data_IF_551587458870
#
_entry.id   IF_551587458870
#
_cell.length_a   1.000
_cell.length_b   1.000
_cell.length_c   1.000
_cell.angle_alpha   90.00
_cell.angle_beta   90.00
_cell.angle_gamma   90.00
#
_symmetry.space_group_name_H-M   'P 1'
#
loop_
_entity.id
_entity.type
_entity.pdbx_description
1 polymer ?
#
# COMPACT_ATOMS: atom_id res chain seq x y z
N UNK A 1 4.94 -15.17 14.31
CA UNK A 1 3.70 -14.15 14.13
C UNK A 1 3.76 -13.10 15.60
N UNK A 2 3.33 -13.81 16.74
CA UNK A 2 3.35 -12.87 17.62
C UNK A 2 4.98 -11.71 17.48
N UNK A 3 6.00 -12.21 17.53
CA UNK A 3 7.40 -11.62 17.59
C UNK A 3 7.33 -10.79 16.25
N UNK A 4 6.71 -11.19 15.11
CA UNK A 4 6.70 -10.40 13.88
C UNK A 4 5.48 -9.24 13.77
N UNK A 5 4.22 -9.36 14.69
CA UNK A 5 3.48 -8.17 15.37
C UNK A 5 4.54 -6.91 16.11
N UNK A 6 5.16 -8.03 17.15
CA UNK A 6 5.96 -7.04 18.18
C UNK A 6 7.22 -6.07 17.01
N UNK A 7 7.72 -6.74 16.23
CA UNK A 7 8.80 -5.82 15.40
C UNK A 7 7.88 -4.76 14.32
N UNK A 8 6.66 -4.75 13.89
CA UNK A 8 5.71 -4.57 12.97
C UNK A 8 5.37 -3.02 13.85
N UNK A 9 4.99 -3.17 15.17
CA UNK A 9 4.60 -2.00 15.98
C UNK A 9 5.21 -1.02 16.91
N UNK A 10 6.63 -1.93 17.05
CA UNK A 10 7.95 -1.28 18.34
C UNK A 10 9.61 -1.68 17.27
N UNK A 11 9.47 -2.29 15.88
CA UNK A 11 11.06 -2.26 15.42
C UNK A 11 11.41 -1.07 14.86
N UNK A 12 12.71 -1.43 14.45
CA UNK A 12 13.17 -0.17 14.37
C UNK A 12 14.01 -0.79 12.88
N UNK A 13 13.03 -1.02 11.58
CA UNK A 13 13.10 -1.02 10.07
C UNK A 13 13.44 0.62 9.85
N UNK A 14 12.76 1.18 10.07
CA UNK A 14 13.25 2.81 9.75
C UNK A 14 13.53 3.20 11.35
N UNK A 15 14.55 3.49 11.32
CA UNK A 15 15.56 4.38 12.50
C UNK A 15 15.87 5.34 12.38
N UNK A 16 15.58 6.21 11.74
CA UNK A 16 15.88 7.56 11.92
C UNK A 16 14.67 8.38 11.38
N UNK A 17 14.28 9.23 12.00
CA UNK A 17 13.05 10.49 11.91
C UNK A 17 13.40 11.32 12.75
N UNK A 18 11.71 12.47 13.03
CA UNK A 18 11.65 13.47 13.89
C UNK A 18 11.86 13.20 15.70
N UNK A 19 12.98 14.03 16.07
CA UNK A 19 13.22 13.90 17.35
C UNK A 19 11.74 13.66 18.30
N UNK A 20 11.36 12.78 19.49
CA UNK A 20 10.35 12.33 20.13
C UNK A 20 9.74 13.73 20.69
N UNK A 21 10.83 14.58 21.17
CA UNK A 21 10.08 16.07 21.62
C UNK A 21 9.78 17.04 21.06
N UNK A 22 10.34 16.72 20.00
CA UNK A 22 9.73 18.15 18.76
C UNK A 22 8.78 17.17 18.26
N UNK A 23 8.25 16.03 17.76
CA UNK A 23 7.39 15.75 17.45
C UNK A 23 5.76 15.38 18.49
N UNK A 24 6.37 15.57 19.27
CA UNK A 24 5.02 15.62 20.53
C UNK A 24 4.34 17.41 20.56
N UNK A 25 5.80 18.11 20.26
CA UNK A 25 5.34 19.64 20.31
C UNK A 25 4.21 19.89 18.96
N UNK A 26 4.94 19.33 18.18
CA UNK A 26 4.13 19.65 16.54
C UNK A 26 2.95 18.82 16.81
N UNK A 27 2.62 17.74 16.87
CA UNK A 27 2.07 16.47 16.14
C UNK A 27 0.76 16.19 17.41
N UNK A 28 1.64 16.52 18.94
CA UNK A 28 0.60 16.34 20.04
C UNK A 28 1.36 14.32 19.74
N UNK A 29 0.78 13.38 21.30
CA UNK A 29 1.31 12.37 21.39
C UNK A 29 -0.40 11.61 22.60
N UNK A 30 -1.80 12.57 21.68
CA UNK A 30 -2.74 11.59 22.65
C UNK A 30 -3.63 11.50 21.02
N UNK A 31 -3.01 10.42 20.68
CA UNK A 31 -3.74 10.19 19.19
C UNK A 31 -4.70 9.51 19.28
N UNK A 32 -6.16 9.20 18.93
CA UNK A 32 -6.67 8.41 18.60
C UNK A 32 -6.73 7.33 18.01
N UNK A 33 -5.89 6.89 17.35
CA UNK A 33 -5.36 5.92 16.17
C UNK A 33 -4.00 5.42 16.99
N UNK A 34 -3.73 5.14 18.25
CA UNK A 34 -2.93 4.46 18.43
C UNK A 34 -3.45 3.15 18.80
N UNK A 35 -2.49 1.87 18.45
CA UNK A 35 -2.74 0.67 18.58
C UNK A 35 -2.75 0.02 20.26
N UNK A 36 -2.89 0.46 21.09
CA UNK A 36 -2.90 0.70 22.48
C UNK A 36 -1.27 0.64 22.78
N UNK A 37 -0.63 0.77 22.40
CA UNK A 37 0.91 0.73 22.81
C UNK A 37 1.20 1.35 24.18
N UNK A 38 2.36 0.83 24.77
CA UNK A 38 3.20 0.91 25.64
C UNK A 38 4.66 1.71 26.04
N UNK A 39 5.01 2.33 26.21
CA UNK A 39 5.66 3.27 27.00
C UNK A 39 6.17 4.09 25.97
N UNK A 40 7.23 4.44 25.47
CA UNK A 40 7.58 5.41 24.16
C UNK A 40 6.72 6.17 22.97
N UNK A 41 5.77 4.86 22.67
CA UNK A 41 4.76 4.82 21.49
C UNK A 41 3.36 5.08 21.91
N UNK A 42 3.30 5.35 23.29
CA UNK A 42 2.00 5.29 23.66
C UNK A 42 1.16 6.72 23.39
N UNK A 43 -0.02 6.77 22.57
CA UNK A 43 -0.17 7.98 22.37
C UNK A 43 -0.23 8.52 20.87
N UNK A 44 1.07 7.93 20.37
CA UNK A 44 1.60 7.70 19.05
C UNK A 44 0.89 7.45 17.90
N UNK A 45 0.07 8.24 17.08
CA UNK A 45 -0.44 6.99 15.72
C UNK A 45 0.00 6.22 15.35
N UNK A 46 -0.78 5.18 14.98
CA UNK A 46 -0.61 3.57 14.21
C UNK A 46 0.38 3.77 12.77
N UNK A 47 0.35 5.09 12.29
CA UNK A 47 1.13 5.70 11.08
C UNK A 47 2.60 5.68 11.44
N UNK A 48 2.88 6.13 12.97
CA UNK A 48 3.94 6.15 13.15
C UNK A 48 4.86 5.14 14.47
N UNK A 49 5.82 5.16 14.74
CA UNK A 49 6.57 4.09 15.75
C UNK A 49 8.15 5.25 16.65
N UNK A 50 7.84 4.86 17.94
CA UNK A 50 8.75 5.63 17.92
C UNK A 50 10.38 4.34 18.34
N UNK A 51 11.05 4.83 17.79
CA UNK A 51 12.51 3.95 17.85
C UNK A 51 13.46 4.89 18.76
N UNK A 52 14.45 3.94 19.05
CA UNK A 52 16.10 4.24 19.56
C UNK A 52 17.23 4.48 18.41
N UNK A 53 17.23 5.59 17.94
CA UNK A 53 18.59 5.50 16.99
C UNK A 53 19.60 5.01 17.34
N UNK A 54 20.91 4.69 16.74
CA UNK A 54 21.84 3.83 17.09
C UNK A 54 23.00 4.99 18.41
N UNK A 55 23.04 6.16 18.15
CA UNK A 55 23.22 7.02 19.29
C UNK A 55 22.59 7.47 20.31
N UNK A 56 21.03 6.63 20.19
CA UNK A 56 20.40 6.50 21.73
C UNK A 56 19.39 7.42 21.64
N UNK A 57 19.24 8.54 20.15
CA UNK A 57 18.30 9.28 20.70
C UNK A 57 17.00 8.35 20.42
N UNK A 58 15.86 8.87 21.10
CA UNK A 58 14.47 8.50 20.41
C UNK A 58 13.63 9.68 19.51
N UNK A 59 13.45 8.35 18.28
CA UNK A 59 12.83 9.31 17.29
C UNK A 59 12.10 8.73 16.69
N UNK A 60 10.94 9.53 16.21
CA UNK A 60 9.05 9.18 15.64
C UNK A 60 9.44 8.86 14.44
N UNK A 61 9.26 7.65 14.01
CA UNK A 61 9.78 7.61 12.28
C UNK A 61 8.28 6.49 11.83
N UNK A 62 7.84 7.01 10.47
CA UNK A 62 6.84 6.11 9.55
C UNK A 62 7.16 4.74 10.11
N UNK A 63 6.00 4.21 9.55
CA UNK A 63 6.20 2.37 9.53
C UNK A 63 5.32 2.08 8.44
N UNK A 64 5.18 0.68 8.27
CA UNK A 64 4.64 0.08 6.75
C UNK A 64 2.67 0.40 7.34
N UNK A 65 2.67 0.31 8.46
CA UNK A 65 1.27 0.90 9.04
C UNK A 65 0.80 2.34 8.32
N UNK A 66 1.84 3.07 7.75
CA UNK A 66 1.63 4.10 7.03
C UNK A 66 0.36 4.44 5.83
N UNK A 67 0.90 2.95 5.21
CA UNK A 67 0.48 2.93 3.93
C UNK A 67 -0.14 1.23 4.73
N UNK A 68 -0.42 0.30 5.35
CA UNK A 68 -0.60 -1.04 5.28
C UNK A 68 -2.17 -0.77 6.63
N UNK A 69 -2.52 -0.25 7.34
CA UNK A 69 -3.52 -0.02 7.94
C UNK A 69 -4.64 1.56 8.01
N UNK A 70 -5.63 1.07 8.04
CA UNK A 70 -6.37 1.56 7.67
C UNK A 70 -8.09 1.85 8.45
N UNK A 71 -8.38 3.19 9.04
CA UNK A 71 -10.26 2.99 9.30
C UNK A 71 -11.06 2.45 8.93
N UNK A 72 -11.49 1.75 9.57
CA UNK A 72 -13.22 1.02 8.21
C UNK A 72 -14.05 1.32 9.64
N UNK A 73 -15.07 1.76 9.84
CA UNK A 73 -16.25 1.87 10.40
C UNK A 73 -15.93 2.08 11.52
N UNK A 74 -14.81 3.73 12.22
CA UNK A 74 -14.19 3.69 13.23
C UNK A 74 -13.36 2.75 13.95
N UNK A 75 -13.13 1.71 13.27
CA UNK A 75 -11.91 1.20 13.61
C UNK A 75 -10.33 1.21 12.86
N UNK A 76 -9.48 0.92 13.80
CA UNK A 76 -8.36 0.53 12.95
C UNK A 76 -8.12 -0.71 12.57
N UNK A 77 -7.94 -1.40 11.50
CA UNK A 77 -7.83 -2.49 10.75
C UNK A 77 -6.37 -2.42 9.84
N UNK A 78 -5.49 -3.14 11.07
CA UNK A 78 -4.30 -3.65 10.37
C UNK A 78 -4.01 -4.22 9.25
N UNK A 79 -3.51 -4.06 8.07
CA UNK A 79 -3.58 -4.55 6.79
C UNK A 79 -4.45 -4.35 6.07
N UNK A 80 -5.05 -4.05 6.40
CA UNK A 80 -6.33 -2.93 5.46
C UNK A 80 -5.53 -1.69 4.92
N UNK A 81 -5.62 -1.90 3.54
CA UNK A 81 -4.40 -0.37 2.57
C UNK A 81 -5.05 0.68 2.87
N UNK A 82 -4.41 1.94 2.95
CA UNK A 82 -4.62 2.92 3.07
C UNK A 82 -5.29 3.63 1.57
N UNK A 83 -6.12 4.46 2.12
CA UNK A 83 -7.27 4.75 0.99
C UNK A 83 -7.54 6.36 1.35
N UNK A 84 -7.25 6.64 2.29
CA UNK A 84 -7.10 7.90 2.81
C UNK A 84 -5.84 8.57 2.74
N UNK A 85 -4.16 8.13 2.67
CA UNK A 85 -3.23 9.32 2.79
C UNK A 85 -3.48 9.80 1.48
N UNK A 86 -2.84 11.65 1.74
CA UNK A 86 -2.64 12.59 1.09
C UNK A 86 -1.29 12.49 0.59
N UNK A 87 -1.40 12.17 -1.18
CA UNK A 87 0.37 12.44 -1.60
C UNK A 87 0.31 13.38 -2.61
N UNK A 88 -0.54 14.13 -2.61
CA UNK A 88 -0.67 15.39 -3.37
C UNK A 88 -0.08 16.77 -3.24
N UNK A 89 0.00 16.54 -1.84
CA UNK A 89 1.01 17.47 -0.80
C UNK A 89 2.91 17.21 -1.28
N UNK A 90 3.52 17.73 -1.60
CA UNK A 90 4.64 17.51 -1.03
C UNK A 90 5.03 17.33 -0.21
N UNK A 91 5.71 16.18 0.52
CA UNK A 91 6.04 15.86 1.82
C UNK A 91 7.54 16.32 2.17
N UNK A 92 7.89 16.67 1.50
CA UNK A 92 9.76 17.52 1.28
C UNK A 92 9.49 18.80 2.39
N UNK A 93 8.30 19.31 1.93
CA UNK A 93 7.97 20.85 2.73
C UNK A 93 8.11 20.36 4.05
N UNK A 94 6.77 19.55 4.64
CA UNK A 94 6.93 19.08 5.67
C UNK A 94 8.10 19.15 6.58
N UNK A 95 9.13 18.24 5.79
CA UNK A 95 10.02 17.71 5.90
C UNK A 95 11.51 19.08 6.14
N UNK A 96 11.28 19.82 5.53
CA UNK A 96 11.78 21.04 5.49
C UNK A 96 11.56 21.84 6.64
N UNK A 97 10.07 21.77 7.48
CA UNK A 97 9.63 22.55 8.27
C UNK A 97 10.37 21.87 9.74
N UNK A 98 10.29 20.70 9.88
CA UNK A 98 10.99 19.55 10.63
C UNK A 98 12.46 20.27 10.77
N UNK A 99 12.79 20.02 9.46
CA UNK A 99 14.60 20.56 9.39
C UNK A 99 14.74 21.78 10.25
N UNK A 100 14.00 22.95 9.93
CA UNK A 100 14.00 24.26 10.99
C UNK A 100 14.18 23.84 12.17
N UNK A 101 13.09 23.01 12.59
CA UNK A 101 12.58 22.71 14.02
C UNK A 101 13.65 21.98 14.58
N UNK A 102 14.36 21.15 14.19
CA UNK A 102 15.25 20.16 15.02
C UNK A 102 16.59 20.90 15.10
N UNK A 103 16.83 21.87 13.94
CA UNK A 103 18.11 22.71 13.76
C UNK A 103 18.05 23.61 14.92
N UNK A 104 16.50 24.24 15.26
CA UNK A 104 16.54 25.43 15.88
C UNK A 104 16.24 24.52 17.44
N UNK A 105 15.60 23.14 17.89
CA UNK A 105 16.07 23.15 19.08
C UNK A 105 17.75 22.73 19.37
N UNK A 106 17.87 21.81 18.87
CA UNK A 106 19.33 21.02 19.21
C UNK A 106 20.78 21.34 18.41
N UNK A 107 20.37 22.29 17.47
CA UNK A 107 21.41 22.66 16.07
C UNK A 107 21.85 21.56 15.29
N UNK A 108 22.48 21.48 14.02
CA UNK A 108 23.18 20.59 13.16
C UNK A 108 24.24 19.57 13.51
N UNK A 109 24.90 20.39 14.45
CA UNK A 109 26.49 19.01 15.09
C UNK A 109 25.17 18.30 16.39
N UNK A 110 24.30 18.04 16.58
CA UNK A 110 23.10 17.15 17.75
C UNK A 110 23.54 16.20 17.51
N UNK A 111 23.19 14.58 18.52
CA UNK A 111 22.95 13.88 18.36
C UNK A 111 21.23 13.44 17.32
N UNK A 112 20.68 14.68 18.16
CA UNK A 112 19.19 14.31 17.29
C UNK A 112 19.56 15.25 16.13
N UNK A 113 19.94 15.73 15.77
CA UNK A 113 20.54 16.03 13.98
C UNK A 113 20.55 14.70 12.95
N UNK A 114 21.88 14.17 13.87
CA UNK A 114 22.56 12.86 13.48
C UNK A 114 21.45 12.07 13.13
N UNK A 115 20.51 11.84 14.01
CA UNK A 115 19.79 10.52 14.30
C UNK A 115 18.42 11.20 13.17
N UNK A 116 18.09 12.43 13.36
CA UNK A 116 17.17 12.64 11.92
C UNK A 116 17.65 12.67 10.58
N UNK A 117 18.95 13.02 10.47
CA UNK A 117 19.49 13.50 8.79
C UNK A 117 19.25 12.38 7.78
N UNK A 118 18.85 11.07 8.21
CA UNK A 118 19.02 9.95 7.18
C UNK A 118 17.78 10.27 6.58
N UNK A 119 16.42 10.25 7.54
CA UNK A 119 14.95 10.61 7.33
C UNK A 119 14.91 11.93 6.33
N UNK A 120 15.60 12.84 6.71
CA UNK A 120 15.22 14.24 6.03
C UNK A 120 15.93 13.99 4.66
N UNK A 121 17.00 13.46 4.33
CA UNK A 121 17.79 13.08 3.34
C UNK A 121 16.64 12.92 2.64
N UNK A 122 16.31 11.37 2.93
CA UNK A 122 15.67 10.76 1.87
C UNK A 122 14.11 10.71 1.63
N UNK A 123 13.37 11.69 2.34
CA UNK A 123 12.41 12.57 2.25
C UNK A 123 12.44 13.87 1.05
N UNK A 124 13.72 14.62 1.12
CA UNK A 124 13.81 15.65 0.00
C UNK A 124 14.73 15.05 -1.01
N UNK A 125 15.01 13.55 -1.55
CA UNK A 125 14.85 13.24 -2.40
C UNK A 125 14.00 12.11 -2.96
N UNK A 126 12.95 11.79 -2.27
CA UNK A 126 11.96 11.15 -3.03
C UNK A 126 10.19 12.34 -3.57
N UNK A 127 10.54 13.14 -2.59
CA UNK A 127 9.72 14.36 -2.30
C UNK A 127 9.08 14.57 -3.97
N UNK A 128 9.57 15.37 -4.63
CA UNK A 128 9.04 15.26 -6.21
C UNK A 128 8.68 13.98 -6.82
N UNK A 129 9.29 13.29 -6.81
CA UNK A 129 8.27 12.04 -7.30
C UNK A 129 7.35 11.09 -7.34
N UNK A 130 6.87 11.35 -5.69
CA UNK A 130 5.43 10.96 -5.05
C UNK A 130 4.47 11.22 -4.71
N UNK A 131 4.31 12.36 -6.06
CA UNK A 131 3.32 13.52 -5.81
C UNK A 131 2.15 12.86 -6.71
N UNK A 132 1.05 12.25 -6.08
CA UNK A 132 -0.24 11.76 -6.83
C UNK A 132 -1.12 12.99 -7.25
N UNK A 133 -1.95 12.85 -8.12
CA UNK A 133 -2.65 13.72 -8.63
C UNK A 133 -4.13 13.57 -7.72
N UNK A 134 -4.20 12.58 -7.03
CA UNK A 134 -5.75 12.97 -5.96
C UNK A 134 -5.12 11.65 -4.92
N UNK A 135 -6.20 12.39 -3.40
CA UNK A 135 -5.80 11.56 -2.26
C UNK A 135 -6.39 10.05 -2.67
N UNK A 136 -5.55 9.19 -1.72
CA UNK A 136 -6.12 7.87 -1.12
C UNK A 136 -5.43 6.89 -2.43
N UNK A 137 -4.34 6.87 -2.91
CA UNK A 137 -3.81 6.36 -4.00
C UNK A 137 -2.34 6.69 -3.54
N UNK A 138 -1.50 5.63 -3.82
CA UNK A 138 -0.43 5.15 -3.06
C UNK A 138 1.22 5.00 -4.17
N UNK A 139 2.13 6.26 -4.15
CA UNK A 139 3.30 6.31 -5.16
C UNK A 139 4.23 5.55 -4.59
N UNK A 140 4.38 4.18 -3.79
CA UNK A 140 5.26 3.03 -3.07
C UNK A 140 6.26 2.61 -4.27
N UNK A 141 5.73 2.56 -5.34
CA UNK A 141 7.09 2.22 -6.43
C UNK A 141 7.75 3.07 -6.82
N UNK A 142 7.20 4.17 -6.58
CA UNK A 142 8.03 5.78 -6.74
C UNK A 142 9.23 5.65 -6.10
N UNK A 143 8.45 5.67 -4.39
CA UNK A 143 9.25 5.38 -3.05
C UNK A 143 10.82 4.68 -3.11
N UNK A 144 10.79 3.21 -3.88
CA UNK A 144 11.61 2.50 -3.71
C UNK A 144 12.92 2.75 -5.21
N UNK A 145 12.22 2.92 -6.19
CA UNK A 145 13.10 3.32 -7.34
C UNK A 145 13.77 4.64 -7.01
N UNK A 146 13.28 5.63 -6.17
CA UNK A 146 13.75 7.33 -6.20
C UNK A 146 15.40 6.88 -5.20
N UNK A 147 15.00 6.13 -4.09
CA UNK A 147 15.52 5.37 -2.96
C UNK A 147 16.98 4.80 -3.55
N UNK A 148 16.23 3.89 -4.58
CA UNK A 148 17.31 2.83 -5.45
C UNK A 148 18.26 3.90 -5.83
N UNK A 149 18.00 4.82 -6.88
CA UNK A 149 18.99 5.77 -7.42
C UNK A 149 19.71 6.16 -6.61
N UNK A 150 19.66 6.63 -5.14
CA UNK A 150 20.62 6.95 -4.35
C UNK A 150 21.51 5.72 -3.72
N UNK A 151 21.34 4.37 -4.07
CA UNK A 151 22.44 3.36 -2.85
C UNK A 151 22.72 2.61 -3.67
N UNK A 152 24.03 2.31 -3.24
CA UNK A 152 25.23 1.57 -3.98
C UNK A 152 24.69 0.17 -3.94
N UNK A 153 24.24 -0.71 -4.99
CA UNK A 153 23.90 -1.84 -5.34
C UNK A 153 24.50 -3.17 -4.53
N UNK A 154 25.88 -3.37 -4.26
CA UNK A 154 26.57 -3.93 -3.29
C UNK A 154 26.22 -4.43 -1.45
N UNK A 155 26.49 -2.59 -1.26
CA UNK A 155 26.58 -2.43 0.35
C UNK A 155 25.47 -1.35 0.76
N UNK A 156 24.22 -0.94 -0.04
CA UNK A 156 23.34 0.09 -0.31
C UNK A 156 23.87 1.28 0.64
N UNK A 157 25.15 1.77 0.55
CA UNK A 157 25.25 2.62 1.19
C UNK A 157 24.74 4.10 0.48
N UNK A 158 24.44 5.09 1.08
CA UNK A 158 23.76 6.10 0.38
C UNK A 158 24.61 7.14 -0.72
N UNK A 159 24.02 7.38 -1.95
CA UNK A 159 24.89 8.13 -3.03
C UNK A 159 24.35 9.71 -3.26
N UNK A 160 24.79 10.85 -3.18
CA UNK A 160 23.71 12.22 -3.15
C UNK A 160 23.45 12.58 -4.13
N UNK A 161 23.96 11.74 -5.14
CA UNK A 161 23.37 12.18 -7.12
C UNK A 161 23.39 10.33 -7.19
N UNK A 162 21.92 10.64 -8.02
CA UNK A 162 21.03 9.47 -8.23
C UNK A 162 22.03 8.86 -9.46
N UNK A 163 22.11 7.55 -9.86
CA UNK A 163 23.11 6.65 -10.63
C UNK A 163 22.14 6.41 -11.69
N UNK A 164 20.88 6.62 -11.51
CA UNK A 164 19.80 6.23 -12.93
C UNK A 164 18.81 7.26 -12.66
N UNK A 165 17.61 7.59 -14.02
CA UNK A 165 16.88 8.61 -14.09
C UNK A 165 15.62 7.60 -13.48
N UNK A 166 15.07 9.03 -12.91
CA UNK A 166 13.52 8.08 -12.35
C UNK A 166 12.73 9.27 -12.86
N UNK A 167 11.52 8.60 -13.58
CA UNK A 167 10.47 9.56 -14.16
C UNK A 167 9.77 10.38 -13.22
N UNK A 168 9.88 11.70 -13.23
CA UNK A 168 9.15 12.17 -12.12
C UNK A 168 7.49 11.72 -12.20
N UNK A 169 6.50 11.46 -13.14
CA UNK A 169 5.53 11.51 -12.93
C UNK A 169 5.39 9.96 -12.28
N UNK A 170 4.61 10.30 -10.93
CA UNK A 170 4.19 9.21 -10.68
C UNK A 170 3.01 8.53 -11.34
N UNK A 171 2.87 6.86 -10.74
CA UNK A 171 2.07 6.37 -11.61
C UNK A 171 1.05 5.60 -9.95
N UNK A 172 -0.32 5.97 -10.04
CA UNK A 172 -0.94 5.77 -8.83
C UNK A 172 -1.15 4.02 -8.29
N UNK A 173 -1.21 3.69 -7.27
CA UNK A 173 -1.57 2.42 -6.84
C UNK A 173 -2.61 2.48 -5.83
N UNK A 174 -2.98 1.14 -5.41
CA UNK A 174 -3.96 0.97 -4.44
C UNK A 174 -3.05 -0.03 -3.44
N UNK A 175 -3.50 0.19 -2.03
CA UNK A 175 -2.72 -1.14 -0.96
C UNK A 175 -2.84 -2.51 -1.24
N UNK A 176 -2.70 -3.38 -1.15
CA UNK A 176 -3.66 -4.27 -1.14
C UNK A 176 -3.74 -4.85 -0.14
N UNK A 177 -4.72 -5.57 0.65
CA UNK A 177 -4.65 -5.93 1.74
C UNK A 177 -3.92 -7.42 2.05
N UNK A 178 -3.39 -6.94 3.21
CA UNK A 178 -2.32 -7.93 3.45
C UNK A 178 -2.85 -9.43 4.12
N UNK A 179 -4.07 -9.38 4.32
CA UNK A 179 -4.86 -10.97 4.59
C UNK A 179 -4.50 -11.73 3.42
N UNK A 180 -4.35 -11.42 2.24
CA UNK A 180 -3.98 -12.18 1.01
C UNK A 180 -3.18 -12.73 0.87
N UNK A 181 -2.05 -12.32 1.64
CA UNK A 181 -0.31 -12.85 1.58
C UNK A 181 -0.81 -14.21 1.61
N UNK A 182 -1.18 -14.80 2.53
CA UNK A 182 -0.86 -16.38 2.62
C UNK A 182 -1.83 -16.88 1.05
N UNK A 183 -2.28 -16.95 0.38
CA UNK A 183 -2.62 -17.29 -0.73
C UNK A 183 -1.48 -16.76 -2.10
N UNK A 184 -1.04 -15.60 -2.30
CA UNK A 184 0.36 -14.97 -3.51
C UNK A 184 1.11 -15.85 -3.44
N UNK A 185 1.72 -16.17 -4.85
CA UNK A 185 2.78 -16.68 -4.91
C UNK A 185 3.99 -15.39 -5.54
N UNK A 186 3.37 -14.15 -5.57
CA UNK A 186 3.86 -12.76 -6.03
C UNK A 186 3.40 -11.42 -5.48
N UNK A 187 4.39 -10.69 -5.24
CA UNK A 187 3.91 -9.35 -4.70
C UNK A 187 3.73 -8.47 -6.19
N UNK A 188 2.97 -7.33 -5.13
CA UNK A 188 2.48 -6.40 -6.39
C UNK A 188 1.18 -6.85 -7.48
N UNK A 189 0.70 -5.81 -8.06
CA UNK A 189 -0.41 -6.22 -8.59
C UNK A 189 -0.06 -6.90 -9.80
N UNK A 190 1.11 -6.20 -10.48
CA UNK A 190 1.41 -6.79 -11.65
C UNK A 190 2.27 -8.10 -11.55
N UNK A 191 2.46 -8.55 -10.42
CA UNK A 191 2.97 -9.91 -9.58
C UNK A 191 4.70 -9.35 -10.34
N UNK A 192 5.08 -8.10 -9.62
CA UNK A 192 6.75 -8.08 -9.72
C UNK A 192 7.68 -8.78 -9.46
N UNK A 193 7.33 -9.14 -7.85
CA UNK A 193 8.02 -9.46 -7.16
C UNK A 193 8.16 -10.98 -6.86
N UNK A 194 9.57 -11.76 -6.93
CA UNK A 194 9.25 -13.33 -6.81
C UNK A 194 10.47 -13.33 -6.00
N UNK A 195 11.16 -15.06 -5.05
CA UNK A 195 11.16 -15.45 -4.23
C UNK A 195 11.12 -14.75 -2.68
N UNK A 196 11.61 -14.40 -1.88
CA UNK A 196 11.67 -14.22 -0.81
C UNK A 196 10.88 -13.24 -0.36
N UNK A 197 9.88 -13.28 0.49
CA UNK A 197 8.37 -12.01 0.50
C UNK A 197 9.25 -10.90 1.53
N UNK A 198 9.87 -11.87 2.61
CA UNK A 198 10.81 -11.21 3.76
C UNK A 198 11.76 -10.53 3.15
N UNK A 199 12.77 -10.83 2.24
CA UNK A 199 13.66 -10.23 1.58
C UNK A 199 13.12 -8.70 0.64
N UNK A 200 11.87 -8.87 -0.15
CA UNK A 200 11.32 -8.03 -0.64
C UNK A 200 11.07 -6.90 0.05
N UNK A 201 10.50 -7.11 0.83
CA UNK A 201 9.44 -5.98 2.27
C UNK A 201 10.85 -5.42 2.79
N UNK A 202 11.90 -6.11 3.29
CA UNK A 202 12.80 -5.29 3.64
C UNK A 202 13.65 -4.50 3.35
N UNK A 203 12.91 -4.19 1.79
CA UNK A 203 13.24 -2.90 1.27
C UNK A 203 12.53 -2.02 2.06
N UNK A 204 11.86 -1.87 2.26
CA UNK A 204 10.96 -0.56 3.22
C UNK A 204 11.70 0.04 4.23
N UNK A 205 12.98 -0.84 4.53
CA UNK A 205 13.92 -0.20 5.57
C UNK A 205 15.00 1.21 4.49
N UNK A 206 15.04 0.84 2.90
CA UNK A 206 15.78 1.74 1.86
C UNK A 206 15.86 3.28 2.50
N UNK A 207 14.72 3.77 3.08
CA UNK A 207 14.92 5.06 3.53
C UNK A 207 15.67 5.31 4.61
N UNK A 208 15.78 4.81 5.38
CA UNK A 208 16.94 5.13 6.59
C UNK A 208 18.24 4.53 6.53
N UNK A 209 17.97 2.93 5.85
CA UNK A 209 19.45 2.47 6.31
C UNK A 209 20.34 2.73 6.06
N UNK A 210 21.65 2.49 6.82
CA UNK A 210 23.02 3.15 6.44
C UNK A 210 23.73 2.35 5.74
N UNK A 211 23.37 1.32 5.53
CA UNK A 211 24.29 0.14 4.06
C UNK A 211 23.70 -1.76 4.62
N UNK A 212 24.42 -1.97 4.19
CA UNK A 212 24.18 -3.72 3.89
C UNK A 212 23.96 -4.69 5.80
N UNK A 213 24.70 -3.87 6.59
CA UNK A 213 24.91 -4.50 7.68
C UNK A 213 23.50 -4.26 8.43
N UNK A 214 23.22 -3.18 8.14
CA UNK A 214 21.64 -2.46 8.81
C UNK A 214 20.54 -3.45 8.31
N UNK A 215 20.70 -3.52 7.04
CA UNK A 215 19.66 -4.51 5.94
C UNK A 215 19.28 -5.95 6.42
N UNK A 216 20.84 -6.40 7.08
CA UNK A 216 20.98 -7.88 7.58
C UNK A 216 20.40 -8.08 8.73
N UNK A 217 20.35 -7.27 9.34
CA UNK A 217 19.59 -6.89 11.05
C UNK A 217 18.19 -6.46 10.77
N UNK A 218 17.85 -5.96 10.26
CA UNK A 218 16.37 -5.44 9.57
C UNK A 218 15.31 -7.13 9.08
N UNK A 219 16.96 -7.79 8.21
CA UNK A 219 16.22 -8.70 7.05
C UNK A 219 15.75 -10.11 8.00
N UNK A 220 16.86 -10.40 9.14
CA UNK A 220 16.32 -11.70 9.84
C UNK A 220 15.35 -11.29 10.89
N UNK A 221 14.55 -10.20 10.89
CA UNK A 221 13.43 -10.40 11.39
C UNK A 221 12.59 -10.70 10.86
N UNK A 222 12.26 -9.72 9.25
CA UNK A 222 11.27 -9.83 8.68
C UNK A 222 10.55 -11.15 8.42
N UNK A 223 11.12 -12.58 8.48
CA UNK A 223 10.57 -13.80 8.44
C UNK A 223 9.19 -14.05 9.13
N UNK A 224 9.60 -13.37 10.69
CA UNK A 224 8.60 -13.53 11.44
C UNK A 224 7.59 -12.11 11.08
N UNK A 225 7.68 -11.37 10.69
CA UNK A 225 6.66 -10.36 10.19
C UNK A 225 5.71 -10.92 9.12
N UNK A 226 6.45 -11.52 8.33
CA UNK A 226 6.30 -12.23 7.05
C UNK A 226 5.00 -13.60 7.98
N UNK A 227 5.41 -14.12 8.45
CA UNK A 227 4.84 -15.22 9.16
C UNK A 227 3.43 -14.78 9.83
N UNK A 228 3.63 -13.56 10.47
CA UNK A 228 2.61 -12.71 11.04
C UNK A 228 1.49 -12.24 9.88
N UNK A 229 1.87 -11.64 8.84
CA UNK A 229 0.95 -11.14 7.72
C UNK A 229 0.44 -12.13 7.21
N UNK A 230 1.44 -13.54 6.88
CA UNK A 230 0.32 -14.36 6.18
C UNK A 230 -0.87 -15.39 7.22
N UNK A 231 -0.88 -15.08 8.46
CA UNK A 231 -1.47 -15.69 9.58
C UNK A 231 -2.15 -14.63 10.10
N UNK A 232 -3.00 -13.11 8.71
CA UNK A 232 -4.03 -12.53 9.12
C UNK A 232 -5.16 -12.97 8.48
N UNK A 233 -5.88 -13.07 8.95
CA UNK A 233 -7.64 -13.47 8.18
C UNK A 233 -8.26 -12.14 7.73
N UNK A 234 -9.13 -12.02 6.63
CA UNK A 234 -10.12 -11.34 6.08
C UNK A 234 -11.36 -10.67 7.67
N UNK A 235 -11.84 -9.24 7.55
CA UNK A 235 -12.57 -9.01 7.92
C UNK A 235 -13.85 -9.73 7.83
N UNK A 236 -14.30 -10.10 8.52
CA UNK A 236 -15.93 -10.72 7.96
C UNK A 236 -17.07 -9.51 7.50
N UNK A 237 -17.59 -9.43 7.06
CA UNK A 237 -18.65 -8.54 6.39
C UNK A 237 -19.87 -7.77 7.74
N UNK A 238 -19.85 -7.17 8.31
CA UNK A 238 -20.42 -6.60 9.88
C UNK A 238 -22.02 -6.45 9.69
N UNK A 239 -22.58 -6.58 8.75
CA UNK A 239 -24.14 -5.90 8.34
C UNK A 239 -24.80 -7.34 7.95
N UNK A 240 -26.06 -7.54 7.82
CA UNK A 240 -27.24 -8.16 7.34
C UNK A 240 -26.42 -9.44 6.04
N UNK A 241 -26.42 -10.23 5.43
CA UNK A 241 -26.75 -10.83 4.28
C UNK A 241 -27.96 -11.60 4.14
N UNK A 242 -28.41 -11.61 3.13
CA UNK A 242 -29.35 -12.40 2.55
C UNK A 242 -28.69 -13.51 1.96
N UNK A 243 -28.77 -14.77 2.47
CA UNK A 243 -27.79 -15.97 2.90
C UNK A 243 -29.18 -16.73 1.10
N UNK A 244 -29.88 -16.44 0.86
CA UNK A 244 -30.37 -17.43 -0.39
C UNK A 244 -30.03 -16.36 -1.73
N UNK A 245 -29.97 -15.04 -1.78
CA UNK A 245 -29.35 -14.39 -2.63
C UNK A 245 -28.14 -14.53 -3.04
N UNK A 246 -27.20 -14.94 -1.85
CA UNK A 246 -25.51 -14.90 -1.86
C UNK A 246 -25.76 -16.59 -2.33
N UNK A 247 -26.26 -17.25 -1.97
CA UNK A 247 -26.74 -18.54 -2.82
C UNK A 247 -26.71 -19.05 -4.06
N UNK A 248 -27.06 -17.86 -4.68
CA UNK A 248 -27.79 -17.87 -5.88
C UNK A 248 -26.60 -17.21 -6.60
N UNK A 249 -25.90 -16.54 -5.87
CA UNK A 249 -24.83 -15.18 -6.43
C UNK A 249 -23.21 -15.80 -6.56
N UNK A 250 -23.26 -17.39 -5.54
CA UNK A 250 -22.30 -18.08 -6.06
C UNK A 250 -22.37 -18.84 -6.86
N UNK A 251 -23.32 -19.20 -7.64
CA UNK A 251 -23.58 -19.94 -8.56
C UNK A 251 -23.23 -19.09 -9.83
N UNK A 252 -23.69 -18.03 -9.73
CA UNK A 252 -22.67 -16.86 -10.58
C UNK A 252 -21.39 -16.68 -10.77
N UNK A 253 -20.26 -16.79 -9.40
CA UNK A 253 -19.43 -16.12 -9.62
C UNK A 253 -18.81 -17.76 -9.97
N UNK A 254 -19.37 -19.11 -9.34
CA UNK A 254 -18.55 -19.92 -9.94
C UNK A 254 -18.47 -20.73 -11.56
N UNK A 255 -19.47 -19.83 -12.42
CA UNK A 255 -19.54 -19.70 -13.55
C UNK A 255 -18.58 -19.01 -14.34
N UNK A 256 -18.51 -17.68 -13.89
CA UNK A 256 -17.70 -16.55 -14.80
C UNK A 256 -16.74 -15.78 -14.45
N UNK A 257 -16.43 -15.68 -12.48
CA UNK A 257 -15.00 -15.27 -12.00
C UNK A 257 -13.96 -16.60 -11.18
N UNK A 258 -14.47 -17.79 -10.98
CA UNK A 258 -13.72 -18.30 -9.91
C UNK A 258 -12.69 -19.27 -10.97
N UNK A 259 -12.65 -18.60 -12.36
CA UNK A 259 -11.13 -19.64 -13.29
C UNK A 259 -10.24 -18.38 -13.41
N UNK A 260 -10.35 -17.27 -12.43
CA UNK A 260 -9.41 -16.17 -12.49
C UNK A 260 -8.96 -15.76 -10.61
N UNK A 261 -10.14 -15.80 -10.01
CA UNK A 261 -10.56 -15.38 -8.60
C UNK A 261 -10.03 -16.83 -7.49
N UNK A 262 -9.88 -17.96 -8.36
CA UNK A 262 -10.11 -18.95 -7.49
C UNK A 262 -11.57 -19.66 -6.90
N UNK A 263 -11.83 -20.33 -5.93
CA UNK A 263 -12.97 -21.14 -5.20
C UNK A 263 -12.70 -20.99 -4.09
N UNK A 264 -13.76 -20.31 -3.40
CA UNK A 264 -13.53 -20.01 -2.09
C UNK A 264 -14.44 -21.51 -0.91
N UNK A 265 -15.26 -22.30 -1.39
CA UNK A 265 -15.65 -23.12 -0.63
C UNK A 265 -14.58 -23.98 -0.11
N UNK A 266 -14.92 -24.64 1.07
CA UNK A 266 -13.76 -25.80 1.75
C UNK A 266 -14.95 -27.22 1.61
N UNK A 267 -13.95 -28.22 1.29
CA UNK A 267 -12.40 -28.35 0.79
C UNK A 267 -11.74 -27.79 -0.27
N UNK A 268 -12.43 -27.77 -1.05
CA UNK A 268 -12.12 -27.14 -2.63
C UNK A 268 -11.51 -26.04 -2.45
N UNK A 269 -11.22 -25.12 -1.33
CA UNK A 269 -10.81 -24.07 -1.78
C UNK A 269 -9.11 -24.28 -2.69
N UNK A 270 -8.85 -23.30 -3.51
CA UNK A 270 -8.36 -22.91 -4.68
C UNK A 270 -8.33 -21.68 -5.22
N UNK A 271 -6.83 -20.88 -4.93
CA UNK A 271 -6.38 -20.00 -5.60
C UNK A 271 -4.86 -19.76 -6.92
N UNK A 272 -5.50 -19.73 -7.95
CA UNK A 272 -5.04 -20.07 -9.22
C UNK A 272 -3.63 -18.92 -9.01
N UNK A 273 -3.65 -18.07 -8.53
CA UNK A 273 -2.54 -17.01 -8.73
C UNK A 273 -2.40 -16.74 -10.07
N UNK A 274 -3.29 -16.44 -10.52
CA UNK A 274 -3.39 -16.35 -12.35
C UNK A 274 -3.16 -14.49 -12.48
N UNK A 275 -1.40 -14.31 -13.15
CA UNK A 275 -1.22 -13.09 -14.30
C UNK A 275 -2.08 -13.00 -15.29
N UNK A 276 -3.51 -12.20 -15.62
CA UNK A 276 -3.97 -11.99 -16.49
C UNK A 276 -3.27 -11.02 -17.33
N UNK A 277 -3.06 -11.46 -18.38
CA UNK A 277 -2.39 -10.42 -19.45
C UNK A 277 -3.06 -8.90 -19.81
N UNK A 278 -2.51 -7.94 -20.22
CA UNK A 278 -3.41 -6.27 -20.41
C UNK A 278 -3.86 -6.44 -21.12
N UNK A 279 -4.30 -7.20 -22.64
CA UNK A 279 -4.89 -7.37 -23.73
C UNK A 279 -6.44 -7.85 -23.16
N UNK A 280 -6.27 -8.55 -22.44
CA UNK A 280 -7.21 -9.50 -21.65
C UNK A 280 -8.28 -8.78 -20.23
N UNK A 281 -7.31 -8.53 -19.90
CA UNK A 281 -7.52 -7.57 -18.27
C UNK A 281 -8.01 -6.40 -18.57
N UNK A 282 -7.60 -5.16 -19.75
CA UNK A 282 -7.92 -4.28 -20.56
C UNK A 282 -7.65 -3.02 -19.41
N UNK A 283 -7.44 -3.03 -18.05
CA UNK A 283 -7.19 -2.14 -17.17
C UNK A 283 -5.86 -1.17 -17.55
N UNK A 284 -6.38 -0.26 -16.84
CA UNK A 284 -4.89 1.16 -16.59
C UNK A 284 -3.42 0.20 -17.16
N UNK A 285 -2.96 0.41 -18.56
CA UNK A 285 -1.55 -0.55 -18.37
C UNK A 285 -0.36 -0.15 -17.76
N UNK A 286 -0.12 1.50 -17.38
CA UNK A 286 0.47 2.13 -17.00
C UNK A 286 1.99 1.79 -16.09
N UNK A 287 0.97 1.18 -14.86
CA UNK A 287 1.73 0.93 -13.84
C UNK A 287 2.67 -0.74 -14.35
N UNK A 288 1.85 -1.63 -15.13
CA UNK A 288 2.59 -3.02 -15.73
C UNK A 288 3.44 -2.10 -16.65
N UNK A 289 3.45 -1.51 -17.56
CA UNK A 289 4.44 -0.91 -18.60
C UNK A 289 5.90 0.02 -18.18
N UNK A 290 5.36 0.88 -16.93
CA UNK A 290 6.27 1.34 -16.44
C UNK A 290 7.88 0.52 -16.03
N UNK A 291 7.30 -0.54 -15.41
CA UNK A 291 8.46 -1.67 -15.20
C UNK A 291 9.34 -1.83 -16.58
N UNK A 292 8.70 -2.20 -17.49
CA UNK A 292 9.91 -2.64 -19.13
C UNK A 292 10.16 -1.39 -19.58
N UNK A 293 9.50 0.00 -19.35
CA UNK A 293 10.08 1.35 -20.41
C UNK A 293 11.06 1.66 -19.17
N UNK A 294 11.29 1.45 -17.70
CA UNK A 294 12.56 1.79 -16.83
C UNK A 294 13.01 0.99 -16.18
N UNK A 295 13.86 0.07 -17.27
CA UNK A 295 14.30 -1.29 -16.46
C UNK A 295 15.43 -0.90 -15.41
N UNK A 296 15.86 0.45 -15.04
CA UNK A 296 17.01 0.59 -14.81
C UNK A 296 16.77 0.52 -12.76
N UNK A 297 15.42 0.40 -12.77
CA UNK A 297 14.77 -0.08 -11.06
C UNK A 297 15.48 -1.44 -10.69
N UNK A 298 14.51 -2.36 -11.55
CA UNK A 298 14.28 -3.65 -11.45
C UNK A 298 15.70 -4.68 -12.02
N UNK A 299 16.50 -3.44 -12.99
CA UNK A 299 17.88 -4.09 -12.78
C UNK A 299 19.30 -3.59 -11.39
N UNK A 300 18.72 -2.95 -10.82
CA UNK A 300 19.90 -2.30 -9.44
C UNK A 300 19.27 -3.27 -8.80
N UNK A 301 18.14 -3.71 -8.62
CA UNK A 301 17.50 -4.20 -7.58
C UNK A 301 18.24 -6.08 -7.28
N UNK A 302 17.58 -6.56 -8.97
CA UNK A 302 18.23 -8.03 -8.88
C UNK A 302 20.48 -8.21 -9.62
N UNK A 303 21.15 -7.00 -9.31
CA UNK A 303 21.95 -6.86 -8.83
C UNK A 303 22.76 -6.87 -7.79
N UNK A 304 21.27 -5.64 -7.03
CA UNK A 304 21.78 -5.55 -5.42
C UNK A 304 21.89 -6.90 -4.49
N UNK A 305 22.20 -6.49 -3.07
CA UNK A 305 22.31 -7.16 -2.32
C UNK A 305 20.86 -7.90 -1.78
N UNK A 306 19.71 -7.39 -2.41
CA UNK A 306 18.33 -8.02 -2.27
C UNK A 306 18.37 -8.99 -3.09
N UNK A 307 18.84 -9.36 -3.86
CA UNK A 307 18.86 -10.29 -4.71
C UNK A 307 20.01 -11.66 -4.54
N UNK A 308 20.57 -11.78 -3.86
CA UNK A 308 22.20 -12.68 -3.22
C UNK A 308 21.58 -13.47 -2.19
N UNK A 309 22.35 -14.42 -2.12
CA UNK A 309 22.38 -15.44 -1.16
C UNK A 309 20.99 -16.49 -1.55
N UNK A 310 20.60 -16.89 -0.31
CA UNK A 310 19.80 -18.63 -0.47
C UNK A 310 18.26 -17.61 -0.33
N UNK A 311 17.90 -16.43 0.31
CA UNK A 311 16.77 -15.55 0.77
C UNK A 311 16.76 -14.77 -0.16
N UNK A 312 16.99 -14.80 -1.50
CA UNK A 312 16.70 -13.84 -2.12
C UNK A 312 15.34 -13.20 -2.55
N UNK A 313 15.46 -11.47 -3.16
CA UNK A 313 14.14 -11.61 -3.73
C UNK A 313 14.32 -10.92 -4.92
N UNK A 314 13.56 -10.89 -5.90
CA UNK A 314 13.65 -10.73 -7.61
C UNK A 314 12.60 -9.64 -7.70
N UNK A 315 12.91 -9.01 -8.93
CA UNK A 315 11.73 -8.10 -9.49
C UNK A 315 11.64 -8.34 -11.03
N UNK A 316 10.71 -8.72 -11.43
CA UNK A 316 10.66 -9.74 -12.90
C UNK A 316 9.52 -9.16 -13.53
N UNK A 317 9.38 -8.19 -14.65
CA UNK A 317 8.76 -7.37 -15.38
C UNK A 317 7.74 -8.10 -15.88
N UNK A 318 6.67 -7.84 -15.88
CA UNK A 318 5.43 -8.42 -16.22
C UNK A 318 4.20 -7.85 -17.40
N UNK A 319 3.79 -8.03 -18.58
CA UNK A 319 2.44 -7.45 -19.05
C UNK A 319 1.19 -7.69 -18.34
N UNK A 320 1.09 -7.28 -17.41
CA UNK A 320 -0.43 -8.09 -17.04
C UNK A 320 -0.60 -7.79 -15.15
N UNK A 321 -1.26 -8.14 -14.90
CA UNK A 321 -2.29 -7.95 -13.34
C UNK A 321 -2.79 -9.07 -13.00
N UNK A 322 -2.06 -9.75 -11.30
CA UNK A 322 -2.78 -10.94 -10.86
C UNK A 322 -3.90 -10.94 -10.43
N UNK A 323 -4.97 -11.48 -10.88
CA UNK A 323 -5.78 -11.37 -10.32
C UNK A 323 -6.25 -11.87 -8.82
N UNK A 324 -6.37 -11.27 -7.92
CA UNK A 324 -6.43 -10.79 -6.57
C UNK A 324 -7.09 -11.91 -5.54
N UNK A 325 -7.35 -13.16 -4.78
CA UNK A 325 -7.77 -13.26 -3.75
C UNK A 325 -8.93 -12.42 -2.96
N UNK A 326 -10.26 -12.58 -3.39
CA UNK A 326 -11.29 -11.36 -2.93
C UNK A 326 -12.25 -11.64 -1.50
N UNK A 327 -11.22 -12.38 -0.86
CA UNK A 327 -11.45 -12.48 0.81
C UNK A 327 -11.45 -10.87 1.39
N UNK A 328 -12.06 -10.82 1.99
CA UNK A 328 -12.58 -9.35 2.15
C UNK A 328 -13.24 -8.26 1.48
N UNK A 329 -13.15 -8.94 0.02
CA UNK A 329 -13.25 -7.60 -0.43
C UNK A 329 -14.33 -6.82 -0.65
N UNK A 330 -15.26 -6.61 0.31
CA UNK A 330 -15.85 -5.86 0.83
C UNK A 330 -15.18 -4.56 1.60
N UNK A 331 -14.22 -4.58 2.51
CA UNK A 331 -13.77 -3.65 2.98
C UNK A 331 -12.62 -2.96 2.13
N UNK A 332 -12.35 -3.70 0.90
CA UNK A 332 -10.81 -2.88 -0.18
C UNK A 332 -11.47 -1.61 -0.70
N UNK A 333 -12.61 -1.27 -0.47
CA UNK A 333 -12.50 -0.19 -1.91
C UNK A 333 -12.17 0.94 -1.56
N UNK A 334 -11.50 1.22 -2.64
CA UNK A 334 -12.24 1.20 -4.13
C UNK A 334 -11.50 0.26 -4.58
N UNK A 335 -12.15 -0.12 -6.19
CA UNK A 335 -11.45 -1.00 -6.85
C UNK A 335 -10.36 -0.76 -7.55
N UNK A 336 -9.71 -2.21 -8.41
CA UNK A 336 -8.79 -1.96 -9.26
C UNK A 336 -7.26 -1.71 -8.57
N UNK A 337 -6.15 -1.71 -9.42
CA UNK A 337 -4.85 -1.61 -9.13
C UNK A 337 -4.48 -0.20 -8.74
N UNK A 338 -5.43 0.70 -9.05
CA UNK A 338 -5.57 1.79 -9.60
C UNK A 338 -6.16 2.56 -8.29
N UNK A 339 -7.06 1.93 -7.30
CA UNK A 339 -8.21 2.47 -6.64
C UNK A 339 -9.66 3.37 -7.62
N UNK A 340 -9.62 3.40 -9.06
CA UNK A 340 -10.46 4.09 -9.82
C UNK A 340 -11.84 4.34 -9.71
N UNK A 341 -12.28 2.93 -9.06
CA UNK A 341 -13.50 2.44 -9.35
C UNK A 341 -14.42 2.20 -7.75
N UNK A 342 -15.64 3.39 -7.51
CA UNK A 342 -15.42 3.17 -6.42
C UNK A 342 -16.43 2.46 -5.53
N UNK A 343 -17.11 1.46 -6.45
CA UNK A 343 -18.10 0.19 -5.69
C UNK A 343 -17.85 -1.03 -6.67
N UNK A 344 -18.50 -2.19 -5.88
CA UNK A 344 -18.33 -3.66 -6.67
C UNK A 344 -19.30 -3.38 -7.48
N UNK A 345 -20.77 -2.73 -7.33
CA UNK A 345 -21.56 -2.36 -8.44
C UNK A 345 -20.80 -1.62 -9.62
N UNK A 346 -20.07 -0.47 -9.93
CA UNK A 346 -19.83 0.10 -11.07
C UNK A 346 -18.43 -0.52 -11.18
N UNK A 347 -17.78 -2.05 -10.53
CA UNK A 347 -16.78 -2.64 -11.00
C UNK A 347 -17.58 -3.46 -11.79
N UNK A 348 -18.45 -4.60 -11.32
CA UNK A 348 -19.68 -5.51 -12.43
C UNK A 348 -20.48 -4.62 -13.82
N UNK A 349 -20.39 -3.40 -13.51
CA UNK A 349 -20.82 -2.68 -14.91
C UNK A 349 -20.38 -1.33 -15.31
N UNK A 350 -19.33 -2.02 -16.33
CA UNK A 350 -18.63 -1.04 -16.47
C UNK A 350 -18.94 0.45 -17.29
N UNK A 351 -20.23 -0.02 -18.00
CA UNK A 351 -20.57 1.26 -18.23
C UNK A 351 -20.86 2.70 -17.68
N UNK A 352 -21.45 2.62 -16.51
CA UNK A 352 -21.70 3.28 -15.07
C UNK A 352 -20.66 4.24 -14.63
N UNK A 353 -19.66 3.64 -14.86
CA UNK A 353 -18.54 4.05 -13.74
C UNK A 353 -18.24 5.80 -14.11
N UNK A 354 -17.96 6.71 -13.57
CA UNK A 354 -17.58 8.05 -13.95
C UNK A 354 -16.42 8.28 -14.21
N UNK A 355 -16.72 9.07 -15.20
CA UNK A 355 -15.27 9.91 -15.64
C UNK A 355 -14.81 10.77 -14.69
N UNK A 356 -15.49 11.10 -13.48
CA UNK A 356 -14.83 12.27 -11.86
C UNK A 356 -15.91 11.95 -11.09
N UNK A 357 -15.47 11.50 -9.86
CA UNK A 357 -16.07 11.23 -8.96
C UNK A 357 -15.46 11.71 -7.51
N UNK A 358 -16.09 11.51 -5.92
CA UNK A 358 -15.18 12.56 -5.17
C UNK A 358 -16.31 12.08 -4.26
N UNK A 359 -15.34 11.25 -2.96
CA UNK A 359 -16.04 10.84 -1.58
C UNK A 359 -15.66 11.69 -0.70
N UNK A 360 -16.08 11.32 1.00
CA UNK A 360 -15.39 12.01 2.07
C UNK A 360 -14.25 10.58 2.10
N UNK A 361 -13.32 11.28 2.77
CA UNK A 361 -12.38 10.22 3.25
C UNK A 361 -12.49 9.87 5.14
N UNK A 362 -13.40 9.78 5.28
CA UNK A 362 -13.68 9.95 6.97
C UNK A 362 -13.82 8.01 7.36
N UNK A 363 -13.80 7.64 6.13
CA UNK A 363 -14.07 5.79 6.41
C UNK A 363 -15.07 5.42 7.27
N UNK A 364 -16.42 6.23 7.48
CA UNK A 364 -17.34 5.63 8.56
C UNK A 364 -18.44 4.84 7.77
N UNK A 365 -18.66 3.88 8.90
CA UNK A 365 -19.94 3.07 8.66
C UNK A 365 -21.39 4.20 7.56
N UNK A 366 -21.68 5.64 8.18
CA UNK A 366 -22.31 6.37 7.38
C UNK A 366 -21.96 6.91 5.92
N UNK A 367 -20.48 6.79 5.37
CA UNK A 367 -20.32 6.88 3.73
C UNK A 367 -20.43 6.21 3.35
N UNK A 368 -20.55 4.79 3.81
CA UNK A 368 -20.08 3.02 3.44
C UNK A 368 -21.19 3.22 2.93
N UNK A 369 -21.17 2.75 1.15
CA UNK A 369 -22.89 1.86 0.54
C UNK A 369 -22.56 0.08 0.71
N UNK A 370 -23.74 0.21 1.69
CA UNK A 370 -23.88 -1.46 2.05
C UNK A 370 -24.90 -2.22 0.80
N UNK A 371 -25.20 -1.33 -0.34
CA UNK A 371 -25.84 -2.20 -1.38
C UNK A 371 -25.09 -2.18 -2.95
N UNK A 372 -24.01 -1.31 -3.14
CA UNK A 372 -22.89 -1.20 -4.01
C UNK A 372 -21.97 -1.40 -3.63
N UNK A 373 -21.84 -2.28 -2.33
CA UNK A 373 -20.24 -2.31 -1.61
C UNK A 373 -18.77 -1.50 -1.79
N UNK A 374 -18.75 -0.57 -1.57
CA UNK A 374 -18.01 0.49 -1.66
C UNK A 374 -18.37 1.77 -0.80
N UNK A 375 -17.21 2.99 -1.14
CA UNK A 375 -17.53 4.56 -1.05
C UNK A 375 -18.86 5.06 -1.88
N UNK A 376 -19.74 5.77 -0.87
CA UNK A 376 -20.66 6.71 -1.13
C UNK A 376 -19.83 7.68 -1.91
N UNK A 377 -19.97 8.10 -2.94
CA UNK A 377 -19.55 9.21 -3.58
C UNK A 377 -20.22 9.92 -4.82
N UNK A 378 -20.10 11.37 -4.84
CA UNK A 378 -21.04 12.00 -6.03
C UNK A 378 -19.88 12.08 -7.54
N UNK A 379 -20.62 12.25 -8.63
CA UNK A 379 -20.31 12.05 -9.45
C UNK A 379 -20.02 13.72 -9.94
N UNK A 380 -19.05 14.08 -10.31
CA UNK A 380 -18.33 15.55 -10.64
C UNK A 380 -18.07 15.37 -12.37
N UNK A 381 -18.05 16.67 -12.85
CA UNK A 381 -17.67 17.34 -14.24
C UNK A 381 -16.46 17.70 -14.71
N UNK A 382 -15.75 18.01 -13.59
CA UNK A 382 -14.44 17.97 -13.69
C UNK A 382 -13.59 17.62 -12.20
N UNK A 383 -11.85 17.59 -12.34
CA UNK A 383 -11.53 18.22 -11.04
C UNK A 383 -11.46 18.87 -10.59
N UNK A 384 -12.51 19.30 -9.30
CA UNK A 384 -12.04 20.58 -9.04
C UNK A 384 -11.31 20.63 -7.31
N UNK A 385 -10.63 19.55 -7.20
CA UNK A 385 -9.36 19.17 -5.73
C UNK A 385 -8.76 18.24 -5.91
N UNK A 386 -7.98 18.39 -5.04
CA UNK A 386 -7.08 16.57 -4.58
C UNK A 386 -8.18 15.34 -4.07
N UNK A 387 -8.96 15.90 -3.80
CA UNK A 387 -10.58 14.63 -3.48
C UNK A 387 -11.41 14.45 -4.67
N UNK A 388 -11.32 14.72 -5.36
CA UNK A 388 -11.74 14.41 -7.03
C UNK A 388 -10.82 13.64 -7.60
N UNK A 389 -11.10 12.16 -8.19
CA UNK A 389 -10.78 11.46 -8.58
C UNK A 389 -10.68 11.63 -10.11
N UNK A 390 -10.12 11.55 -11.18
CA UNK A 390 -9.80 11.91 -12.43
C UNK A 390 -9.45 10.68 -13.23
N UNK A 391 -10.19 9.94 -14.01
CA UNK A 391 -10.20 8.57 -14.55
C UNK A 391 -9.69 8.89 -16.22
N UNK A 392 -9.41 10.04 -16.30
CA UNK A 392 -9.02 10.73 -17.60
C UNK A 392 -7.10 10.62 -17.73
N UNK A 393 -6.83 10.92 -16.48
CA UNK A 393 -5.19 10.95 -16.53
C UNK A 393 -5.08 9.64 -16.54
N UNK A 394 -3.69 9.47 -17.29
CA UNK A 394 -2.81 8.28 -17.22
C UNK A 394 -2.54 7.61 -16.32
N UNK A 395 -2.55 6.31 -16.05
CA UNK A 395 -2.30 5.64 -14.35
C UNK A 395 -3.75 5.76 -13.95
N UNK A 396 -4.77 6.72 -14.02
CA UNK A 396 -6.00 7.09 -13.17
C UNK A 396 -7.02 6.09 -13.66
N UNK A 397 -7.15 5.22 -15.08
CA UNK A 397 -8.29 5.11 -15.89
C UNK A 397 -8.94 3.95 -14.88
N UNK A 398 -10.25 3.96 -15.28
CA UNK A 398 -11.13 3.27 -14.66
C UNK A 398 -11.54 2.28 -15.73
N UNK A 399 -11.03 2.22 -17.10
CA UNK A 399 -11.24 0.98 -17.98
C UNK A 399 -10.86 -0.64 -17.60
N UNK A 400 -11.05 -1.27 -18.42
CA UNK A 400 -11.07 -2.79 -18.53
C UNK A 400 -12.17 -3.44 -17.37
N UNK A 401 -11.31 -5.02 -16.92
CA UNK A 401 -12.15 -5.92 -15.91
C UNK A 401 -13.84 -5.56 -16.54
N UNK A 402 -14.00 -5.97 -18.13
CA UNK A 402 -15.44 -5.70 -17.84
C UNK A 402 -16.18 -7.07 -18.55
N UNK A 403 -15.42 -7.71 -17.53
CA UNK A 403 -16.55 -9.34 -17.51
C UNK A 403 -17.59 -9.76 -16.64
N UNK A 404 -17.76 -8.34 -16.20
CA UNK A 404 -19.13 -8.08 -15.09
C UNK A 404 -20.44 -7.70 -16.18
N UNK A 405 -19.97 -6.93 -17.25
CA UNK A 405 -21.14 -6.31 -18.14
C UNK A 405 -22.15 -7.10 -18.87
N UNK A 406 -21.43 -8.64 -18.78
CA UNK A 406 -22.59 -9.54 -19.58
C UNK A 406 -23.88 -10.07 -18.57
N UNK A 407 -23.53 -9.62 -17.28
CA UNK A 407 -24.58 -9.88 -16.24
C UNK A 407 -25.56 -8.99 -16.13
N UNK A 408 -27.03 -9.43 -16.03
CA UNK A 408 -28.01 -8.88 -15.87
C UNK A 408 -27.97 -7.95 -14.81
N UNK A 409 -28.96 -7.23 -14.05
CA UNK A 409 -28.98 -6.61 -13.12
C UNK A 409 -29.38 -7.48 -11.44
N UNK A 410 -29.95 -8.65 -11.55
CA UNK A 410 -30.23 -9.76 -10.42
C UNK A 410 -29.28 -10.61 -11.07
N UNK A 411 -28.14 -10.81 -11.54
CA UNK A 411 -27.28 -11.82 -11.08
C UNK A 411 -26.04 -11.32 -10.86
N UNK A 412 -25.65 -9.61 -11.20
CA UNK A 412 -24.67 -8.75 -10.39
C UNK A 412 -25.18 -8.38 -9.00
N UNK A 413 -26.52 -8.18 -8.65
CA UNK A 413 -27.15 -8.14 -7.40
C UNK A 413 -26.49 -9.30 -6.86
N UNK A 414 -27.25 -10.50 -7.03
CA UNK A 414 -26.71 -11.95 -6.08
C UNK A 414 -25.76 -12.01 -6.02
N UNK A 415 -24.25 -11.91 -7.37
CA UNK A 415 -23.01 -12.16 -7.16
C UNK A 415 -22.19 -10.78 -6.03
N UNK A 416 -22.87 -9.41 -5.79
CA UNK A 416 -22.61 -8.85 -4.85
C UNK A 416 -22.78 -9.03 -3.61
N UNK A 417 -23.84 -9.82 -3.22
CA UNK A 417 -24.56 -10.57 -2.09
C UNK A 417 -23.67 -11.31 -2.01
N UNK A 418 -23.07 -12.33 -2.89
CA UNK A 418 -22.13 -12.97 -2.42
C UNK A 418 -20.76 -13.20 -2.16
N UNK A 419 -20.26 -11.67 -2.98
CA UNK A 419 -18.95 -11.06 -2.63
C UNK A 419 -18.72 -10.32 -0.77
N UNK A 420 -20.23 -10.06 -0.35
CA UNK A 420 -19.85 -10.11 1.28
C UNK A 420 -19.63 -11.27 2.09
N UNK A 421 -19.92 -12.33 1.83
CA UNK A 421 -19.45 -13.73 2.23
C UNK A 421 -17.97 -14.07 2.18
N UNK A 422 -17.27 -13.07 1.40
CA UNK A 422 -16.06 -13.59 1.67
C UNK A 422 -15.08 -12.38 1.68
#
# INVERSE_FOLDING_TARGET
AQAGYQYLIYGDFISSGIPLPVFKQVFGSNSPDDLGRTGDADGISYRFNVVTAANGVKVVTPTCLTCHAERLNGQVIVGLGSNTYDYTTDQAVTFQQADLAVQLFYGQNSPEWEAYYPASRAYQAIGPYILTKTRGVNPADKIFATLSAHRQADDLQWIDGPQFNVPLEAVPTDVPAWWLMKKKHALYYNGLGRGDFARLSSASGMLTLLDSAEARRIDDRFPDLMAWIRSLEAPAYPYPVDQALAAAGQVVFEKNCSKCHGKYNIPDEEYPNLLVDLPTVGTDPLLSQTYQSYPEYHTWYNGSWYAMGDHKGQLLPNSGYVAPPLDGIWATAPYLHNGSVPTLEDLLNSPQRPAYWKRTFDNTEAEYDKVKVGWKYSVETSQADADTYNTTLAGYRNQGHTFGDVLGADDRKALIEYLKTL
#
